data_IF_883802742377
#
_entry.id   IF_883802742377
#
_cell.length_a   1.000
_cell.length_b   1.000
_cell.length_c   1.000
_cell.angle_alpha   90.00
_cell.angle_beta   90.00
_cell.angle_gamma   90.00
#
_symmetry.space_group_name_H-M   'P 1'
#
loop_
_entity.id
_entity.type
_entity.pdbx_description
1 polymer ?
#
# COMPACT_ATOMS: atom_id res chain seq x y z
N UNK A 1 2.60 -7.06 -20.34
CA UNK A 1 3.41 -5.63 -19.66
C UNK A 1 2.89 -4.88 -18.89
N UNK A 2 4.27 -4.95 -18.00
CA UNK A 2 4.10 -4.46 -16.92
C UNK A 2 4.25 -3.01 -16.51
N UNK A 3 3.64 -2.30 -15.63
CA UNK A 3 3.70 -0.58 -15.36
C UNK A 3 3.79 -0.66 -13.93
N UNK A 4 4.34 0.58 -14.05
CA UNK A 4 5.31 0.87 -12.75
C UNK A 4 4.36 2.60 -12.44
N UNK A 5 4.62 2.99 -11.05
CA UNK A 5 4.21 4.18 -10.91
C UNK A 5 5.52 4.05 -9.64
N UNK A 6 4.87 5.50 -9.30
CA UNK A 6 6.33 6.26 -8.35
C UNK A 6 5.27 7.40 -7.51
N UNK A 7 5.18 6.53 -5.93
CA UNK A 7 4.23 7.10 -5.22
C UNK A 7 4.92 7.56 -3.99
N UNK A 8 4.79 9.14 -3.75
CA UNK A 8 5.20 9.64 -2.76
C UNK A 8 4.44 9.66 -1.64
N UNK A 9 5.15 9.48 -0.16
CA UNK A 9 4.47 9.52 0.86
C UNK A 9 5.07 9.71 2.06
N UNK A 10 4.32 10.10 3.08
CA UNK A 10 4.45 10.46 4.64
C UNK A 10 5.15 9.79 5.43
N UNK A 11 5.97 9.25 6.27
CA UNK A 11 6.48 8.32 7.46
C UNK A 11 7.01 9.04 8.38
N UNK A 12 7.06 8.99 9.47
CA UNK A 12 7.07 9.85 10.62
C UNK A 12 7.93 11.06 10.17
N UNK A 13 7.05 12.11 9.18
CA UNK A 13 7.16 13.28 9.56
C UNK A 13 8.49 13.47 8.45
N UNK A 14 8.35 12.31 7.39
CA UNK A 14 9.62 12.52 6.66
C UNK A 14 9.06 11.82 5.07
N UNK A 15 9.01 12.72 4.24
CA UNK A 15 8.29 12.15 2.52
C UNK A 15 9.46 11.27 2.15
N UNK A 16 9.32 10.24 1.83
CA UNK A 16 9.82 8.99 1.03
C UNK A 16 8.56 8.51 -0.23
N UNK A 17 9.77 7.79 -0.73
CA UNK A 17 9.20 7.31 -2.43
C UNK A 17 9.14 5.81 -2.41
N UNK A 18 8.15 5.62 -2.85
CA UNK A 18 8.25 3.55 -3.58
C UNK A 18 8.00 3.78 -4.91
N UNK A 19 8.37 2.68 -5.44
CA UNK A 19 7.91 1.85 -6.81
C UNK A 19 6.86 1.44 -6.58
N UNK A 20 5.85 1.15 -7.32
CA UNK A 20 4.76 0.47 -7.07
C UNK A 20 4.73 -0.34 -8.59
N UNK A 21 4.92 -1.38 -8.71
CA UNK A 21 4.58 -2.46 -10.17
C UNK A 21 2.90 -2.75 -10.09
N UNK A 22 2.29 -2.43 -10.91
CA UNK A 22 0.91 -3.12 -11.45
C UNK A 22 0.77 -4.73 -11.64
N UNK A 23 0.00 -5.16 -11.21
CA UNK A 23 -0.24 -6.27 -12.01
C UNK A 23 -1.51 -6.78 -12.39
N UNK A 24 -2.05 -6.63 -13.12
CA UNK A 24 -3.64 -6.60 -13.77
C UNK A 24 -4.16 -8.39 -13.35
N UNK A 25 -5.08 -9.06 -12.82
CA UNK A 25 -5.66 -10.28 -12.67
C UNK A 25 -6.79 -9.96 -13.43
N UNK A 26 -7.34 -10.94 -13.91
CA UNK A 26 -9.09 -11.02 -14.11
C UNK A 26 -9.66 -10.42 -12.94
N UNK A 27 -9.70 -11.00 -11.97
CA UNK A 27 -10.26 -10.45 -10.92
C UNK A 27 -10.10 -9.84 -9.80
N UNK A 28 -9.15 -9.11 -9.86
CA UNK A 28 -8.01 -8.28 -9.15
C UNK A 28 -6.95 -7.47 -9.83
N UNK A 29 -6.48 -6.67 -9.23
CA UNK A 29 -5.07 -6.15 -9.18
C UNK A 29 -4.62 -5.97 -8.18
N UNK A 30 -3.34 -6.06 -8.39
CA UNK A 30 -2.38 -6.21 -7.70
C UNK A 30 -0.99 -5.31 -7.58
N UNK A 31 -1.19 -4.38 -6.53
CA UNK A 31 -0.06 -3.18 -6.85
C UNK A 31 1.39 -4.07 -5.57
N UNK A 32 2.18 -4.28 -6.06
CA UNK A 32 3.64 -4.42 -5.47
C UNK A 32 3.94 -3.27 -5.39
N UNK A 33 4.26 -2.68 -4.11
CA UNK A 33 5.21 -2.12 -3.62
C UNK A 33 6.80 -2.38 -3.74
N UNK A 34 7.55 -1.36 -3.53
CA UNK A 34 9.20 -1.72 -3.12
C UNK A 34 9.53 -0.40 -2.67
N UNK A 35 10.34 -0.29 -1.55
CA UNK A 35 9.75 1.42 -0.92
C UNK A 35 11.37 1.71 -0.97
N UNK A 36 11.99 2.95 -1.32
CA UNK A 36 13.40 3.13 -1.92
C UNK A 36 13.84 3.84 -0.76
N UNK A 37 13.62 2.49 0.51
CA UNK A 37 14.61 3.47 1.95
C UNK A 37 15.02 1.66 2.39
N UNK A 38 16.16 1.27 2.78
CA UNK A 38 16.09 0.23 2.85
C UNK A 38 15.26 0.11 4.71
N UNK A 39 15.63 0.77 5.24
CA UNK A 39 14.83 0.61 6.54
C UNK A 39 13.30 0.00 6.42
N UNK A 40 12.73 1.20 5.61
CA UNK A 40 11.37 0.91 5.52
C UNK A 40 11.05 -0.01 4.50
N UNK A 41 11.94 -0.48 4.11
CA UNK A 41 11.58 -1.57 3.00
C UNK A 41 11.76 -3.29 3.72
N UNK A 42 12.99 -2.91 5.10
CA UNK A 42 12.62 -4.34 5.90
C UNK A 42 11.73 -4.10 6.78
N UNK A 43 11.06 -2.93 7.14
CA UNK A 43 9.78 -2.90 8.29
C UNK A 43 8.59 -3.79 7.61
N UNK A 44 8.73 -3.60 5.76
CA UNK A 44 7.59 -4.35 5.08
C UNK A 44 7.25 -5.65 4.83
N UNK A 45 8.74 -6.26 5.32
CA UNK A 45 8.63 -7.74 4.96
C UNK A 45 8.11 -8.71 4.81
N UNK A 46 7.50 -8.87 3.70
CA UNK A 46 6.21 -10.27 4.25
C UNK A 46 4.86 -9.51 2.97
N UNK A 47 4.81 -8.08 3.11
CA UNK A 47 3.72 -6.95 3.22
C UNK A 47 3.90 -6.07 2.24
N UNK A 48 4.14 -6.33 0.82
CA UNK A 48 4.45 -5.37 -0.06
C UNK A 48 3.58 -5.77 -0.88
N UNK A 49 2.04 -5.76 -0.89
CA UNK A 49 1.23 -6.20 -1.80
C UNK A 49 -0.35 -5.53 -1.36
N UNK A 50 -0.72 -4.52 -2.14
CA UNK A 50 -2.06 -4.13 -1.68
C UNK A 50 -3.13 -4.49 -2.97
N UNK A 51 -4.03 -4.97 -2.68
CA UNK A 51 -5.32 -5.34 -3.81
C UNK A 51 -6.33 -4.25 -4.03
N UNK A 52 -6.64 -4.20 -5.55
CA UNK A 52 -8.12 -3.76 -5.71
C UNK A 52 -8.81 -4.53 -5.99
N UNK A 53 -9.76 -4.61 -5.88
CA UNK A 53 -10.90 -5.51 -5.72
C UNK A 53 -12.08 -4.35 -5.51
N UNK A 54 -13.32 -4.52 -6.49
CA UNK A 54 -14.64 -4.09 -6.40
C UNK A 54 -14.62 -2.69 -6.07
N UNK A 55 -13.28 -2.22 -6.92
CA UNK A 55 -13.19 -0.62 -7.04
C UNK A 55 -12.95 -0.12 -6.17
N UNK A 56 -11.75 -1.06 -4.76
CA UNK A 56 -11.81 -0.49 -3.60
C UNK A 56 -9.95 -1.37 -3.21
N UNK A 57 -9.21 -0.15 -3.21
CA UNK A 57 -7.84 -0.81 -2.46
C UNK A 57 -8.14 -1.61 -1.12
N UNK A 58 -7.55 -2.35 -0.83
CA UNK A 58 -7.66 -3.45 0.23
C UNK A 58 -6.45 -3.76 0.85
N UNK A 59 -6.18 -3.43 2.16
CA UNK A 59 -4.93 -3.33 2.91
C UNK A 59 -5.41 -4.62 4.22
N UNK A 60 -4.51 -5.62 3.90
CA UNK A 60 -4.53 -6.49 4.73
C UNK A 60 -3.99 -5.93 6.00
N UNK A 61 -4.24 -6.63 7.38
CA UNK A 61 -4.06 -6.42 8.65
C UNK A 61 -2.65 -6.77 8.84
N UNK A 62 -1.98 -6.05 9.45
CA UNK A 62 -0.65 -6.28 10.10
C UNK A 62 -0.18 -6.87 11.02
N UNK A 63 0.27 -7.78 11.54
CA UNK A 63 0.62 -7.38 13.18
C UNK A 63 1.53 -6.67 13.86
N UNK A 64 1.82 -6.30 13.28
CA UNK A 64 3.19 -5.36 13.59
C UNK A 64 2.68 -4.04 13.12
N UNK A 65 2.05 -3.25 14.61
CA UNK A 65 2.04 -1.48 14.22
C UNK A 65 2.47 -0.76 13.57
N UNK A 66 3.45 -0.38 13.30
CA UNK A 66 4.54 -0.26 12.39
C UNK A 66 4.20 -0.50 11.19
N UNK A 67 4.60 -1.48 10.57
CA UNK A 67 4.37 -1.77 9.38
C UNK A 67 2.81 -1.35 9.20
N UNK A 68 2.05 -1.77 9.87
CA UNK A 68 0.27 -1.63 9.91
C UNK A 68 0.92 -0.11 9.43
N UNK A 69 1.11 0.95 9.78
CA UNK A 69 0.51 2.33 9.69
C UNK A 69 1.47 2.62 8.71
N UNK A 70 2.92 1.95 8.22
CA UNK A 70 3.40 2.17 7.14
C UNK A 70 2.56 1.99 5.96
N UNK A 71 1.98 0.79 5.91
CA UNK A 71 1.69 0.49 4.68
C UNK A 71 0.48 1.02 4.32
N UNK A 72 -0.45 1.44 5.35
CA UNK A 72 -1.98 2.06 5.12
C UNK A 72 -1.27 3.77 4.88
N UNK A 73 -0.13 4.38 5.26
CA UNK A 73 0.60 5.71 4.36
C UNK A 73 0.85 5.22 2.82
N UNK A 74 1.37 4.22 2.30
CA UNK A 74 1.39 4.40 1.38
C UNK A 74 0.12 4.41 0.54
N UNK A 75 -0.78 3.08 1.22
CA UNK A 75 -2.35 2.86 0.75
C UNK A 75 -3.11 4.33 0.22
N UNK A 76 -2.99 5.01 1.45
CA UNK A 76 -3.58 6.35 1.66
C UNK A 76 -3.04 7.11 -0.42
N UNK A 77 -1.52 6.84 -0.29
CA UNK A 77 -1.13 7.77 -1.16
C UNK A 77 -1.05 7.57 -2.44
N UNK A 78 -1.32 6.04 -2.42
CA UNK A 78 -1.54 5.40 -3.87
C UNK A 78 -3.03 5.35 -4.32
N UNK A 79 -4.14 5.48 -3.22
CA UNK A 79 -5.88 5.66 -3.65
C UNK A 79 -5.67 7.35 -3.94
N UNK A 80 -5.01 8.36 -3.43
CA UNK A 80 -4.97 9.49 -3.94
C UNK A 80 -4.37 9.60 -5.31
N UNK A 81 -3.69 9.09 -5.24
CA UNK A 81 -2.59 8.96 -6.87
C UNK A 81 -3.89 8.43 -8.13
N UNK A 82 -4.35 7.36 -7.40
CA UNK A 82 -5.38 6.34 -8.68
C UNK A 82 -6.52 6.94 -8.38
N UNK A 83 -7.29 7.57 -7.78
CA UNK A 83 -8.10 8.22 -7.37
C UNK A 83 -9.02 6.72 -7.06
N UNK A 84 -8.87 5.89 -6.14
CA UNK A 84 -9.78 4.40 -6.12
C UNK A 84 -9.77 4.89 -4.67
N UNK A 85 -10.91 4.75 -4.18
CA UNK A 85 -11.17 4.61 -2.68
C UNK A 85 -10.59 3.68 -2.01
N UNK A 86 -10.22 3.83 -0.53
CA UNK A 86 -9.26 3.35 0.15
C UNK A 86 -10.34 2.29 0.92
N UNK A 87 -10.01 0.75 1.56
CA UNK A 87 -11.05 0.31 2.07
C UNK A 87 -10.67 0.29 3.44
N UNK A 88 -10.78 0.67 4.54
CA UNK A 88 -10.50 0.59 5.29
C UNK A 88 -10.85 -0.66 6.36
N UNK A 89 -9.78 -2.05 5.89
CA UNK A 89 -9.84 -3.24 6.52
C UNK A 89 -9.66 -3.51 8.13
N UNK A 90 -9.31 -1.97 8.93
CA UNK A 90 -9.15 -2.43 10.23
C UNK A 90 -10.39 -1.97 11.04
N UNK A 91 -11.10 -1.71 10.77
CA UNK A 91 -12.03 -1.26 11.50
C UNK A 91 -13.10 -2.00 11.87
N UNK A 92 -12.66 -3.22 12.23
CA UNK A 92 -13.04 -3.62 12.87
C UNK A 92 -13.63 -3.17 13.89
N UNK A 93 -13.94 -3.51 13.91
CA UNK A 93 -13.91 -3.72 15.51
C UNK A 93 -14.28 -2.72 16.11
N UNK A 94 -14.51 -2.21 16.33
CA UNK A 94 -14.52 -1.34 16.79
C UNK A 94 -15.48 -0.75 16.58
N UNK A 95 -15.62 -1.04 16.75
CA UNK A 95 -15.74 -0.08 16.08
C UNK A 95 -16.48 0.24 16.12
#
# INVERSE_FOLDING_TARGET
>A
MSNFLTVGFWFCERLYHSLVMVKKRSDCTIYQITVMNGDLEKLLYGNHRIYEMNGCLNVEACENEDQQILKLNIAEALSKLLRIPLKNVRQSGGS
#
